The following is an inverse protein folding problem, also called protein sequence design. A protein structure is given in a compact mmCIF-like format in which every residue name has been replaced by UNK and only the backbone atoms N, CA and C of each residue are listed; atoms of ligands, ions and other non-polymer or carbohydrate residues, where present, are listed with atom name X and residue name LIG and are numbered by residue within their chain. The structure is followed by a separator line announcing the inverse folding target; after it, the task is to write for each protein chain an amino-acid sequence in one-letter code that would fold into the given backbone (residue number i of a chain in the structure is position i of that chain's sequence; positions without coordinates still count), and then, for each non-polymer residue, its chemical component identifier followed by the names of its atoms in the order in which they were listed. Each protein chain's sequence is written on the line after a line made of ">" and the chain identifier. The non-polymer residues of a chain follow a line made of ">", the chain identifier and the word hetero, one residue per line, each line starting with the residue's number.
data_IF_618443437790
#
_entry.id   IF_618443437790
#
_cell.length_a   1.000
_cell.length_b   1.000
_cell.length_c   1.000
_cell.angle_alpha   90.00
_cell.angle_beta   90.00
_cell.angle_gamma   90.00
#
_symmetry.space_group_name_H-M   'P 1'
#
loop_
_entity.id
_entity.type
_entity.pdbx_description
1 polymer ?
#
# COMPACT_ATOMS: atom_id res chain seq x y z
N UNK A 1 -26.13 -10.49 30.90
CA UNK A 1 -25.23 -11.02 30.11
C UNK A 1 -24.83 -10.22 29.27
N UNK A 2 -24.20 -9.80 28.34
CA UNK A 2 -24.00 -9.36 26.99
C UNK A 2 -22.98 -10.88 26.42
N UNK A 3 -23.99 -10.87 25.37
CA UNK A 3 -23.35 -11.86 24.40
C UNK A 3 -22.19 -11.70 23.46
N UNK A 4 -21.08 -12.73 23.79
CA UNK A 4 -19.68 -12.04 23.01
C UNK A 4 -20.17 -12.38 22.09
N UNK A 5 -19.92 -11.64 20.79
CA UNK A 5 -19.75 -11.37 19.52
C UNK A 5 -18.61 -11.81 18.69
N UNK A 6 -17.96 -13.00 17.90
CA UNK A 6 -17.22 -13.94 17.77
C UNK A 6 -16.33 -12.90 16.93
N UNK A 7 -15.52 -12.32 16.85
CA UNK A 7 -14.11 -11.32 16.23
C UNK A 7 -14.31 -11.60 14.64
N UNK A 8 -14.83 -13.00 13.75
CA UNK A 8 -14.86 -13.33 13.03
C UNK A 8 -16.54 -13.03 12.51
N UNK A 9 -17.23 -12.39 12.70
CA UNK A 9 -18.51 -12.17 12.63
C UNK A 9 -18.61 -11.81 11.43
N UNK A 10 -19.52 -12.60 10.46
CA UNK A 10 -19.65 -12.62 9.02
C UNK A 10 -20.99 -12.68 8.39
N UNK A 11 -20.66 -11.38 7.79
CA UNK A 11 -22.58 -11.41 7.24
C UNK A 11 -22.73 -12.17 5.85
N UNK A 12 -23.51 -13.37 5.99
CA UNK A 12 -23.21 -14.06 4.72
C UNK A 12 -24.23 -14.11 3.83
N UNK A 13 -24.08 -13.90 2.78
CA UNK A 13 -24.68 -13.24 1.54
C UNK A 13 -25.23 -14.57 1.21
N UNK A 14 -25.87 -14.50 -0.48
CA UNK A 14 -26.15 -15.62 -1.43
C UNK A 14 -25.11 -16.33 -1.80
N UNK A 15 -24.55 -17.65 -1.86
CA UNK A 15 -23.85 -18.14 -2.37
C UNK A 15 -22.56 -18.00 -1.54
N UNK A 16 -21.05 -17.73 -2.21
CA UNK A 16 -19.87 -17.97 -1.23
C UNK A 16 -19.98 -16.78 -0.47
N UNK A 17 -20.44 -15.66 -0.86
CA UNK A 17 -19.91 -13.76 -0.62
C UNK A 17 -20.47 -13.62 0.55
N UNK A 18 -19.24 -13.21 1.38
CA UNK A 18 -19.11 -12.79 2.89
C UNK A 18 -18.60 -11.78 3.23
N UNK A 19 -19.69 -10.82 3.64
CA UNK A 19 -19.01 -9.11 4.57
C UNK A 19 -18.26 -9.68 5.69
N UNK A 20 -17.23 -9.52 6.23
CA UNK A 20 -16.34 -9.54 7.63
C UNK A 20 -16.95 -8.11 8.13
N UNK A 21 -17.78 -7.94 9.33
CA UNK A 21 -17.44 -7.19 9.99
C UNK A 21 -16.76 -6.23 10.82
N UNK A 22 -16.66 -4.76 10.87
CA UNK A 22 -14.80 -4.39 11.41
C UNK A 22 -14.91 -4.69 12.74
N UNK A 23 -14.10 -4.34 13.30
CA UNK A 23 -13.72 -4.53 14.85
C UNK A 23 -14.78 -3.91 15.64
N UNK A 24 -15.42 -4.42 16.60
CA UNK A 24 -16.04 -3.53 17.16
C UNK A 24 -15.91 -4.19 18.86
N UNK A 25 -16.91 -3.02 19.55
CA UNK A 25 -16.57 -3.48 21.27
C UNK A 25 -16.78 -4.59 21.78
N UNK A 26 -17.95 -5.48 21.86
CA UNK A 26 -18.52 -6.99 21.81
C UNK A 26 -17.27 -7.77 21.50
N UNK A 27 -16.59 -7.67 20.39
CA UNK A 27 -15.58 -8.60 20.04
C UNK A 27 -14.28 -8.65 21.15
N UNK A 28 -14.47 -7.79 21.77
CA UNK A 28 -13.31 -7.30 22.52
C UNK A 28 -13.18 -8.09 23.80
N UNK A 29 -12.43 -9.13 24.12
CA UNK A 29 -12.45 -9.86 25.35
C UNK A 29 -12.65 -9.07 26.56
N UNK A 30 -13.58 -9.28 27.71
CA UNK A 30 -13.60 -7.91 29.14
C UNK A 30 -12.56 -8.46 30.10
N UNK A 31 -11.64 -9.09 29.58
CA UNK A 31 -10.59 -9.27 31.11
C UNK A 31 -9.66 -7.90 30.98
N UNK A 32 -10.19 -7.13 30.11
CA UNK A 32 -9.40 -5.40 29.73
C UNK A 32 -10.51 -4.80 30.22
N UNK A 33 -11.72 -4.54 31.18
CA UNK A 33 -12.32 -3.44 31.56
C UNK A 33 -11.75 -3.00 32.82
N UNK A 34 -10.66 -3.12 33.06
CA UNK A 34 -9.85 -2.17 34.42
C UNK A 34 -8.83 -1.35 33.47
N UNK A 35 -8.11 -1.58 32.44
CA UNK A 35 -7.18 -0.83 30.96
C UNK A 35 -8.12 -0.46 29.62
N UNK A 36 -7.40 0.96 29.82
CA UNK A 36 -7.42 1.66 28.69
C UNK A 36 -7.18 0.92 27.03
N UNK A 37 -6.65 -0.47 27.09
CA UNK A 37 -6.18 -1.08 26.55
C UNK A 37 -7.49 -2.17 25.68
N UNK A 38 -8.11 -1.80 24.97
CA UNK A 38 -8.79 -2.90 23.89
C UNK A 38 -7.54 -3.49 23.62
N UNK A 39 -7.93 -4.68 23.21
CA UNK A 39 -6.69 -5.18 22.30
C UNK A 39 -6.76 -5.39 21.01
N UNK A 40 -6.24 -3.96 20.55
CA UNK A 40 -6.07 -4.41 19.09
C UNK A 40 -5.19 -5.14 18.45
N UNK A 41 -5.80 -5.45 17.24
CA UNK A 41 -5.18 -6.84 16.37
C UNK A 41 -3.50 -5.86 16.14
N UNK A 42 -2.53 -6.90 16.43
CA UNK A 42 -0.70 -5.92 15.51
C UNK A 42 -1.36 -6.15 13.86
N UNK A 43 -1.04 -4.96 13.09
CA UNK A 43 -1.21 -5.02 11.74
C UNK A 43 0.53 -4.20 11.29
N UNK A 44 0.75 -4.71 10.07
CA UNK A 44 2.04 -4.20 9.37
C UNK A 44 1.48 -4.41 7.91
N UNK A 45 1.49 -3.22 7.51
CA UNK A 45 1.38 -3.14 5.82
C UNK A 45 2.95 -2.49 5.38
N UNK A 46 3.40 -3.22 4.11
CA UNK A 46 4.78 -2.44 3.66
C UNK A 46 3.79 -1.53 2.28
N UNK A 47 3.96 0.05 2.28
CA UNK A 47 3.43 0.69 0.87
C UNK A 47 4.65 1.18 0.33
N UNK A 48 4.74 1.01 -1.49
CA UNK A 48 5.48 1.17 -1.79
C UNK A 48 5.29 1.49 -2.83
N UNK A 49 5.79 2.90 -3.53
CA UNK A 49 5.70 3.78 -4.52
C UNK A 49 7.52 3.83 -5.42
N UNK A 50 7.12 3.72 -6.51
CA UNK A 50 8.15 3.43 -7.97
C UNK A 50 8.80 4.70 -7.67
N UNK A 51 9.96 4.68 -8.05
CA UNK A 51 11.48 5.69 -8.68
C UNK A 51 11.53 6.45 -7.34
N UNK A 52 11.27 7.04 -6.36
CA UNK A 52 11.44 7.36 -5.19
C UNK A 52 10.99 9.60 -5.30
N UNK A 53 11.67 10.15 -4.44
CA UNK A 53 11.45 11.15 -3.75
C UNK A 53 13.15 12.17 -4.21
N UNK A 54 13.93 12.28 -4.96
CA UNK A 54 14.94 13.19 -4.63
C UNK A 54 15.37 13.54 -3.05
N UNK A 55 16.44 13.85 -2.33
CA UNK A 55 16.30 14.07 -0.86
C UNK A 55 16.43 15.75 -1.06
N UNK A 56 16.54 16.21 -1.47
CA UNK A 56 16.31 17.74 -1.99
C UNK A 56 15.16 18.40 -1.95
N UNK A 57 14.29 17.36 -2.60
CA UNK A 57 12.66 17.39 -2.74
C UNK A 57 12.58 17.36 -1.19
N UNK A 58 12.88 16.14 -0.77
CA UNK A 58 12.28 15.73 0.72
C UNK A 58 12.47 17.15 1.72
N UNK A 59 13.28 18.10 1.81
CA UNK A 59 13.88 19.00 2.22
C UNK A 59 13.17 19.83 2.51
N UNK A 60 12.33 20.38 1.54
CA UNK A 60 11.35 21.38 1.32
C UNK A 60 10.21 21.29 2.23
N UNK A 61 10.23 19.66 3.01
CA UNK A 61 8.88 19.66 3.93
C UNK A 61 7.59 18.94 2.94
N UNK A 62 6.30 19.91 4.09
CA UNK A 62 5.09 20.37 3.35
C UNK A 62 5.04 21.19 2.35
N UNK A 63 6.04 22.03 1.55
CA UNK A 63 5.49 23.39 1.35
C UNK A 63 5.77 22.79 -0.56
N UNK A 64 5.74 21.54 -1.35
CA UNK A 64 5.92 20.93 -2.55
C UNK A 64 5.23 19.48 -2.87
N UNK A 65 6.39 18.85 -2.54
CA UNK A 65 5.92 17.46 -3.44
C UNK A 65 6.01 16.64 -2.12
N UNK A 66 6.07 16.83 -1.21
CA UNK A 66 5.12 16.29 0.54
C UNK A 66 3.66 17.37 0.72
N UNK A 67 3.47 18.23 0.13
CA UNK A 67 2.19 18.60 -0.04
C UNK A 67 1.12 18.17 0.81
N UNK A 68 0.85 17.01 -0.77
CA UNK A 68 -0.71 15.94 -0.03
C UNK A 68 -0.48 15.28 0.98
N UNK A 69 0.54 15.26 2.15
CA UNK A 69 0.92 14.64 2.99
C UNK A 69 0.29 15.16 4.16
N UNK A 70 0.22 16.79 4.25
CA UNK A 70 0.31 17.80 5.15
C UNK A 70 -1.06 17.52 6.28
N UNK A 71 -2.22 17.36 5.44
CA UNK A 71 -3.18 16.62 6.33
C UNK A 71 -3.51 15.54 7.38
N UNK A 72 -1.85 14.80 6.99
CA UNK A 72 -2.15 13.42 7.80
C UNK A 72 -0.62 13.53 8.28
N UNK A 73 -0.02 14.55 8.85
CA UNK A 73 1.35 15.36 9.65
C UNK A 73 1.38 14.62 10.62
N UNK A 74 -0.18 14.82 11.50
CA UNK A 74 -0.12 14.62 13.06
C UNK A 74 0.13 12.76 13.44
N UNK A 75 0.06 12.01 11.86
CA UNK A 75 -0.27 11.02 12.31
C UNK A 75 1.26 10.26 11.24
N UNK A 76 1.95 11.09 10.87
CA UNK A 76 3.22 10.40 10.20
C UNK A 76 4.50 10.88 10.95
N UNK A 77 5.38 9.44 10.78
CA UNK A 77 6.57 10.36 10.98
C UNK A 77 7.71 10.05 10.28
N UNK A 78 7.98 11.01 9.13
CA UNK A 78 8.80 11.23 8.20
C UNK A 78 10.10 11.20 8.13
N UNK A 79 11.19 10.05 7.70
CA UNK A 79 12.19 9.71 7.83
C UNK A 79 13.30 10.51 6.75
N UNK A 80 14.01 11.33 6.86
CA UNK A 80 14.77 11.20 6.10
C UNK A 80 16.50 10.59 5.85
N UNK A 81 17.10 11.03 4.81
CA UNK A 81 18.59 10.28 5.23
C UNK A 81 18.46 8.99 5.68
N UNK A 82 17.85 8.32 5.18
CA UNK A 82 18.14 6.65 5.11
C UNK A 82 18.57 6.06 3.70
N UNK A 83 19.56 5.38 4.33
CA UNK A 83 19.94 4.77 3.30
C UNK A 83 20.04 3.22 3.22
N UNK A 84 19.50 2.57 1.80
CA UNK A 84 19.35 1.31 2.08
C UNK A 84 20.38 0.70 1.76
N UNK A 85 20.32 -0.70 1.48
CA UNK A 85 21.08 -1.59 1.80
C UNK A 85 22.83 -0.86 1.65
N UNK A 86 23.77 -1.35 2.11
CA UNK A 86 25.55 -0.75 2.33
C UNK A 86 25.56 -0.26 0.79
N UNK A 87 25.50 1.09 1.08
CA UNK A 87 25.74 2.12 -0.12
C UNK A 87 27.38 1.89 -0.89
N UNK A 88 28.32 1.10 -0.28
CA UNK A 88 29.37 0.91 -0.76
C UNK A 88 29.34 -0.65 -1.34
N UNK A 89 28.58 -0.83 -1.52
CA UNK A 89 28.60 -2.58 -2.54
C UNK A 89 28.48 -2.47 -4.10
N UNK A 90 29.57 -2.41 -4.98
CA UNK A 90 29.51 -2.28 -5.83
C UNK A 90 28.83 -3.31 -7.38
N UNK A 91 28.19 -3.08 -8.55
CA UNK A 91 26.74 -4.01 -8.53
C UNK A 91 25.77 -3.79 -8.55
N UNK A 92 25.26 -3.16 -7.24
CA UNK A 92 23.70 -3.00 -6.73
C UNK A 92 23.08 -2.52 -7.95
N UNK A 93 21.74 -2.73 -8.33
CA UNK A 93 20.95 -1.86 -9.12
C UNK A 93 19.79 -1.12 -8.02
N UNK A 94 19.61 -0.17 -8.15
CA UNK A 94 18.62 0.39 -7.44
C UNK A 94 16.86 -0.16 -7.86
N UNK A 95 16.58 0.08 -9.18
CA UNK A 95 15.15 -0.83 -9.35
C UNK A 95 14.68 -2.29 -9.39
N UNK A 96 16.12 -2.89 -8.86
CA UNK A 96 15.98 -4.11 -8.26
C UNK A 96 16.01 -4.20 -6.74
N UNK A 97 17.02 -3.91 -6.53
CA UNK A 97 18.15 -4.20 -5.10
C UNK A 97 17.62 -3.32 -4.14
N UNK A 98 17.45 -1.99 -4.73
CA UNK A 98 16.60 -0.73 -4.07
C UNK A 98 15.28 -1.02 -3.32
N UNK A 99 14.52 -1.72 -4.51
CA UNK A 99 13.31 -1.66 -4.11
C UNK A 99 12.82 -2.57 -3.32
N UNK A 100 13.82 -4.36 -3.25
CA UNK A 100 13.81 -5.06 -2.30
C UNK A 100 14.14 -4.89 -0.98
N UNK A 101 15.49 -3.79 -1.01
CA UNK A 101 15.89 -3.10 0.25
C UNK A 101 14.62 -2.71 1.39
N UNK A 102 13.88 -1.90 -0.09
CA UNK A 102 13.03 -0.87 0.95
C UNK A 102 12.04 -1.87 2.15
N UNK A 103 12.59 -2.87 2.37
CA UNK A 103 11.62 -3.56 3.46
C UNK A 103 12.30 -4.84 4.31
N UNK A 104 13.36 -4.82 3.47
CA UNK A 104 14.02 -6.26 3.80
C UNK A 104 15.01 -5.71 4.34
N UNK A 105 16.13 -5.05 4.23
CA UNK A 105 17.23 -4.46 4.35
C UNK A 105 18.14 -5.16 4.02
N UNK A 106 17.89 -5.99 2.95
CA UNK A 106 18.27 -7.16 1.60
C UNK A 106 18.56 -6.34 0.44
N UNK A 107 19.65 -6.60 -0.82
CA UNK A 107 19.53 -6.41 -1.87
C UNK A 107 18.44 -7.75 -2.55
N UNK A 108 18.33 -7.71 -3.75
CA UNK A 108 17.88 -9.16 -4.43
C UNK A 108 18.13 -10.14 -4.10
N UNK A 109 17.52 -11.07 -3.43
CA UNK A 109 18.04 -12.78 -3.88
C UNK A 109 18.08 -13.49 -5.10
N UNK A 110 17.71 -13.02 -6.32
CA UNK A 110 17.59 -13.26 -7.53
C UNK A 110 16.45 -12.75 -8.35
N UNK A 111 15.99 -13.50 -9.49
CA UNK A 111 14.77 -13.07 -10.29
C UNK A 111 13.63 -13.47 -9.20
N UNK A 112 13.26 -14.16 -8.76
CA UNK A 112 12.12 -14.80 -7.80
C UNK A 112 11.87 -14.35 -6.56
N UNK A 113 13.29 -14.09 -5.80
CA UNK A 113 13.03 -13.75 -4.61
C UNK A 113 14.00 -12.64 -3.70
N UNK A 114 13.55 -12.28 -2.95
CA UNK A 114 14.35 -11.31 -1.97
C UNK A 114 15.65 -12.06 -1.29
N UNK A 115 16.69 -11.34 -0.56
CA UNK A 115 17.78 -11.71 0.19
C UNK A 115 17.27 -11.94 1.22
N UNK A 116 16.34 -11.08 1.77
CA UNK A 116 16.10 -11.92 3.16
C UNK A 116 14.38 -11.40 3.23
N UNK A 117 13.67 -11.40 4.92
CA UNK A 117 12.20 -10.99 5.14
C UNK A 117 12.26 -10.09 4.79
N UNK A 118 10.60 -9.80 4.79
CA UNK A 118 10.17 -8.72 4.59
C UNK A 118 9.62 -8.50 6.41
N UNK A 119 9.57 -7.05 6.46
CA UNK A 119 9.10 -6.55 8.16
C UNK A 119 7.71 -6.74 8.56
N UNK A 120 7.20 -7.05 7.83
CA UNK A 120 5.75 -7.29 7.73
C UNK A 120 5.84 -8.61 8.21
N UNK A 121 6.55 -9.58 7.49
CA UNK A 121 6.20 -10.82 7.54
C UNK A 121 7.35 -11.38 8.81
N UNK A 122 8.05 -10.88 9.09
CA UNK A 122 8.73 -11.30 10.40
C UNK A 122 7.70 -10.80 11.59
N UNK A 123 7.32 -9.60 11.81
CA UNK A 123 6.42 -9.33 12.71
C UNK A 123 4.56 -10.15 12.51
N UNK A 124 4.77 -10.58 11.69
CA UNK A 124 3.39 -11.25 11.68
C UNK A 124 3.86 -12.63 12.14
N UNK A 125 5.11 -13.42 11.83
CA UNK A 125 5.41 -14.50 12.79
C UNK A 125 5.75 -14.34 14.08
N UNK A 126 6.34 -13.24 14.25
CA UNK A 126 6.23 -13.26 15.77
C UNK A 126 4.89 -13.04 16.48
N UNK A 127 3.89 -12.59 16.06
CA UNK A 127 2.65 -12.17 16.34
C UNK A 127 1.93 -13.33 16.43
N UNK A 128 2.34 -14.26 15.28
CA UNK A 128 1.61 -15.44 14.84
C UNK A 128 2.19 -16.87 14.62
N UNK A 129 2.96 -17.57 15.92
CA UNK A 129 3.84 -17.95 15.54
C UNK A 129 3.34 -19.75 15.17
N UNK A 130 1.74 -19.84 15.50
CA UNK A 130 0.97 -21.02 14.90
C UNK A 130 0.42 -20.91 13.49
N UNK A 131 0.71 -19.88 13.14
CA UNK A 131 -0.25 -19.60 11.97
C UNK A 131 -1.16 -18.44 12.21
N UNK A 132 -1.59 -18.31 11.21
CA UNK A 132 -2.92 -16.84 10.96
C UNK A 132 -4.04 -17.66 11.37
N UNK A 133 -4.90 -17.14 12.42
CA UNK A 133 -6.40 -17.25 12.60
C UNK A 133 -6.95 -18.01 11.27
N UNK A 134 -8.30 -19.03 11.26
CA UNK A 134 -8.96 -19.71 10.15
C UNK A 134 -9.80 -18.85 9.42
N UNK A 135 -9.63 -18.63 8.08
CA UNK A 135 -10.32 -17.36 7.45
C UNK A 135 -9.65 -16.25 7.20
N UNK A 136 -8.28 -15.97 7.96
CA UNK A 136 -7.99 -14.46 7.50
C UNK A 136 -6.67 -14.86 6.20
N UNK A 137 -6.53 -13.65 5.41
CA UNK A 137 -5.29 -13.93 4.76
C UNK A 137 -4.07 -13.79 5.10
N UNK A 138 -3.06 -14.92 4.97
CA UNK A 138 -2.02 -14.94 5.72
C UNK A 138 -0.96 -13.58 5.46
N UNK A 139 -1.23 -13.22 3.95
CA UNK A 139 -0.40 -11.86 3.27
C UNK A 139 -1.18 -11.57 2.19
N UNK A 140 -1.97 -10.12 2.27
CA UNK A 140 -2.70 -9.53 1.27
C UNK A 140 -1.31 -8.50 0.26
N UNK A 141 -1.45 -8.93 -0.77
CA UNK A 141 -0.37 -8.48 -1.65
C UNK A 141 -1.37 -7.76 -3.02
N UNK A 142 -0.95 -6.90 -3.14
CA UNK A 142 -1.45 -6.01 -4.26
C UNK A 142 -0.99 -4.64 -4.68
N UNK A 143 -1.27 -4.21 -5.94
CA UNK A 143 -1.00 -2.93 -6.56
C UNK A 143 -1.08 -2.82 -7.79
N UNK A 144 -0.42 -1.50 -8.62
CA UNK A 144 -0.53 -1.38 -9.93
C UNK A 144 0.51 -0.88 -10.30
N UNK A 145 1.02 -2.16 -11.12
CA UNK A 145 2.43 -1.73 -12.21
C UNK A 145 2.48 -2.22 -13.57
N UNK A 146 2.91 -1.51 -13.97
CA UNK A 146 3.06 -1.67 -15.56
C UNK A 146 4.29 -2.40 -16.04
N UNK A 147 5.17 -3.06 -15.04
CA UNK A 147 6.51 -3.75 -15.93
C UNK A 147 7.06 -4.80 -14.87
N UNK A 148 6.96 -5.82 -15.72
CA UNK A 148 7.40 -7.21 -14.99
C UNK A 148 9.07 -7.69 -15.53
N UNK A 149 9.72 -7.32 -15.08
CA UNK A 149 10.77 -8.27 -14.36
C UNK A 149 11.79 -8.98 -14.16
N UNK A 150 11.83 -8.86 -12.64
CA UNK A 150 12.39 -9.39 -11.17
C UNK A 150 11.07 -9.51 -10.28
N UNK A 151 10.47 -9.80 -9.64
CA UNK A 151 10.12 -9.87 -8.74
C UNK A 151 10.17 -8.90 -7.76
N UNK A 152 11.30 -8.39 -7.24
CA UNK A 152 11.60 -7.34 -6.43
C UNK A 152 10.88 -5.58 -6.68
N UNK A 153 10.27 -5.71 -7.49
CA UNK A 153 10.44 -4.56 -8.61
C UNK A 153 8.93 -3.57 -8.37
N UNK A 154 7.63 -5.26 -8.16
CA UNK A 154 6.37 -4.98 -7.37
C UNK A 154 5.92 -5.88 -6.58
N UNK A 155 6.81 -6.41 -5.83
CA UNK A 155 6.04 -7.42 -4.57
C UNK A 155 7.30 -7.15 -3.42
N UNK A 156 6.59 -7.00 -2.41
CA UNK A 156 7.04 -6.05 -1.48
C UNK A 156 6.84 -6.92 0.08
N UNK A 157 6.45 -8.14 0.14
CA UNK A 157 6.10 -8.92 1.49
C UNK A 157 6.77 -10.01 1.20
N UNK A 158 7.91 -10.49 1.54
CA UNK A 158 8.81 -11.49 1.79
C UNK A 158 8.51 -12.57 2.66
N UNK A 159 8.46 -13.98 2.18
CA UNK A 159 8.46 -14.87 3.59
C UNK A 159 9.87 -14.94 4.16
N UNK A 160 10.26 -15.42 4.92
CA UNK A 160 11.63 -15.96 6.23
C UNK A 160 12.66 -16.18 4.99
N UNK A 161 12.02 -16.94 4.30
CA UNK A 161 13.31 -17.75 3.62
C UNK A 161 13.64 -16.89 1.94
N UNK A 162 12.44 -15.43 1.67
CA UNK A 162 12.74 -14.37 1.12
C UNK A 162 11.97 -14.93 -0.04
N UNK A 163 10.94 -15.77 -0.22
CA UNK A 163 10.05 -15.93 -1.04
C UNK A 163 9.19 -14.97 -0.98
N UNK A 164 8.27 -14.88 -1.67
CA UNK A 164 7.09 -13.95 -2.25
C UNK A 164 5.95 -14.58 -0.89
N UNK A 165 5.45 -13.54 -0.35
CA UNK A 165 4.56 -14.38 1.05
C UNK A 165 3.07 -14.77 -0.02
N UNK A 166 2.75 -14.29 -0.85
CA UNK A 166 1.38 -14.12 -1.12
C UNK A 166 1.74 -13.88 -2.93
N UNK A 167 0.83 -13.99 -3.42
CA UNK A 167 0.26 -13.81 -5.21
C UNK A 167 -0.39 -12.41 -5.50
N UNK A 168 0.74 -11.73 -5.90
CA UNK A 168 0.16 -10.07 -6.41
C UNK A 168 -1.30 -10.35 -7.34
N UNK A 169 -2.11 -9.18 -6.27
CA UNK A 169 -3.52 -8.48 -7.12
C UNK A 169 -3.48 -7.67 -7.72
N UNK A 170 -2.99 -7.72 -9.33
CA UNK A 170 -3.23 -6.65 -9.96
C UNK A 170 -4.09 -5.63 -10.24
N UNK A 171 -5.28 -6.60 -10.26
CA UNK A 171 -6.74 -6.42 -10.87
C UNK A 171 -7.58 -6.08 -9.77
N UNK A 172 -8.09 -4.82 -9.36
CA UNK A 172 -9.15 -4.66 -7.96
C UNK A 172 -10.40 -5.97 -8.42
N UNK A 173 -10.56 -6.39 -9.38
CA UNK A 173 -11.83 -8.05 -9.62
C UNK A 173 -10.69 -9.19 -8.96
N UNK A 174 -9.47 -9.00 -9.11
CA UNK A 174 -8.77 -10.07 -8.54
C UNK A 174 -8.64 -9.88 -7.01
N UNK A 175 -8.47 -8.92 -6.94
CA UNK A 175 -8.06 -8.69 -4.89
C UNK A 175 -9.77 -8.60 -4.73
N UNK A 176 -10.85 -8.11 -5.30
CA UNK A 176 -12.32 -8.14 -4.76
C UNK A 176 -12.72 -9.75 -4.30
N UNK A 177 -12.22 -10.58 -5.00
CA UNK A 177 -12.88 -12.15 -5.47
C UNK A 177 -11.82 -12.38 -3.94
N UNK A 178 -10.68 -11.87 -3.84
CA UNK A 178 -9.61 -12.49 -2.86
C UNK A 178 -10.19 -11.71 -1.38
N UNK A 179 -11.00 -10.59 -1.32
CA UNK A 179 -11.46 -10.25 0.05
C UNK A 179 -12.43 -11.03 0.10
N UNK A 180 -13.65 -11.03 -0.41
CA UNK A 180 -14.91 -11.18 -0.64
C UNK A 180 -15.44 -12.77 -0.48
N UNK A 181 -14.47 -13.48 -1.21
CA UNK A 181 -14.74 -14.51 -1.61
C UNK A 181 -14.92 -15.15 -3.34
N UNK A 182 -15.12 -16.08 -3.85
CA UNK A 182 -15.07 -15.74 -5.27
C UNK A 182 -16.07 -16.04 -5.39
N UNK A 183 -17.28 -16.12 -6.46
CA UNK A 183 -18.59 -16.27 -6.88
C UNK A 183 -18.91 -17.25 -7.68
N UNK A 184 -17.35 -18.17 -7.38
CA UNK A 184 -17.26 -19.45 -8.74
C UNK A 184 -17.73 -20.50 -8.02
N UNK A 185 -19.36 -20.52 -8.15
CA UNK A 185 -19.61 -21.73 -8.76
C UNK A 185 -20.66 -21.99 -10.12
N UNK A 186 -20.16 -22.20 -11.08
CA UNK A 186 -20.48 -22.20 -12.34
C UNK A 186 -19.50 -21.79 -13.45
N UNK A 187 -18.97 -22.35 -14.50
CA UNK A 187 -18.11 -22.56 -15.95
C UNK A 187 -18.66 -21.96 -17.14
N UNK A 188 -19.86 -20.37 -17.10
CA UNK A 188 -20.25 -19.78 -17.52
C UNK A 188 -19.49 -18.31 -17.43
N UNK A 189 -18.25 -18.14 -18.34
CA UNK A 189 -18.33 -16.39 -18.73
C UNK A 189 -19.34 -15.56 -18.67
N UNK A 190 -20.32 -15.85 -19.39
CA UNK A 190 -21.32 -15.27 -19.80
C UNK A 190 -22.30 -14.93 -18.21
N UNK A 191 -22.60 -15.64 -17.29
CA UNK A 191 -23.19 -15.25 -16.12
C UNK A 191 -22.33 -14.74 -15.11
N UNK A 192 -20.18 -14.25 -15.11
CA UNK A 192 -19.90 -13.69 -14.49
C UNK A 192 -19.97 -11.80 -14.45
N UNK A 193 -20.47 -11.66 -15.67
CA UNK A 193 -20.67 -10.22 -16.31
C UNK A 193 -21.92 -10.35 -15.52
N UNK A 194 -23.05 -10.79 -15.30
CA UNK A 194 -23.94 -10.52 -14.59
C UNK A 194 -24.26 -10.52 -12.96
N UNK A 195 -23.40 -11.01 -12.72
CA UNK A 195 -22.64 -11.46 -11.30
C UNK A 195 -22.26 -10.43 -10.34
N UNK A 196 -21.69 -9.74 -11.06
CA UNK A 196 -21.02 -7.87 -10.58
C UNK A 196 -21.99 -7.10 -10.64
N UNK A 197 -23.37 -6.96 -11.42
CA UNK A 197 -24.07 -6.34 -11.33
C UNK A 197 -25.01 -6.78 -9.83
N UNK A 198 -24.94 -7.57 -9.41
CA UNK A 198 -25.55 -7.71 -8.27
C UNK A 198 -24.87 -7.38 -6.72
N UNK A 199 -25.23 -6.52 -6.17
CA UNK A 199 -24.79 -5.97 -4.70
C UNK A 199 -24.39 -6.85 -3.96
N UNK A 200 -23.30 -6.88 -3.36
CA UNK A 200 -22.63 -7.38 -1.99
C UNK A 200 -23.70 -7.62 -1.05
N UNK A 201 -23.95 -5.99 -1.14
CA UNK A 201 -24.79 -5.41 0.18
C UNK A 201 -26.38 -5.92 0.30
N UNK A 202 -26.65 -6.12 -0.68
CA UNK A 202 -27.97 -6.49 -1.28
C UNK A 202 -28.46 -8.15 -0.31
N UNK A 203 -27.36 -8.75 -0.87
CA UNK A 203 -27.07 -10.21 -0.53
C UNK A 203 -26.92 -10.51 1.10
N UNK A 204 -26.95 -9.04 2.07
CA UNK A 204 -26.55 -9.35 3.58
C UNK A 204 -27.39 -8.36 3.97
N UNK A 205 -28.75 -7.69 3.32
CA UNK A 205 -29.48 -6.36 3.95
C UNK A 205 -29.91 -7.00 5.07
N UNK A 206 -30.43 -8.10 5.08
CA UNK A 206 -31.40 -8.89 6.21
C UNK A 206 -30.22 -8.81 7.48
N UNK A 207 -29.23 -9.57 7.40
CA UNK A 207 -28.80 -9.58 8.18
C UNK A 207 -27.92 -8.26 9.25
N UNK A 208 -27.55 -7.41 8.23
CA UNK A 208 -27.28 -6.02 8.43
C UNK A 208 -28.69 -4.91 9.36
N UNK A 209 -29.86 -5.24 8.77
CA UNK A 209 -30.73 -4.72 9.34
C UNK A 209 -31.06 -5.47 11.32
N UNK A 210 -30.71 -6.75 11.08
CA UNK A 210 -30.67 -7.08 12.25
C UNK A 210 -29.64 -6.59 13.06
N UNK A 211 -28.41 -6.66 13.07
CA UNK A 211 -27.32 -5.78 13.67
C UNK A 211 -27.43 -4.56 14.22
N UNK A 212 -28.14 -3.50 13.35
CA UNK A 212 -28.26 -2.47 12.77
C UNK A 212 -29.53 -1.78 13.71
N UNK A 213 -30.92 -3.10 13.84
CA UNK A 213 -32.23 -2.81 14.41
C UNK A 213 -32.13 -2.39 15.68
N UNK A 214 -33.55 -2.24 16.66
CA UNK A 214 -33.80 -2.13 18.18
C UNK A 214 -33.46 -3.21 19.02
N UNK A 215 -33.74 -4.56 17.68
CA UNK A 215 -33.22 -6.19 18.57
C UNK A 215 -31.91 -6.33 18.95
N UNK A 216 -30.72 -5.45 18.56
CA UNK A 216 -29.41 -5.98 18.13
C UNK A 216 -29.00 -6.10 19.57
N UNK A 217 -27.93 -6.72 19.52
CA UNK A 217 -27.41 -7.07 20.97
C UNK A 217 -26.11 -6.46 21.07
N UNK A 218 -26.11 -5.13 20.28
CA UNK A 218 -24.84 -4.23 19.66
C UNK A 218 -25.22 -2.88 20.39
N UNK A 219 -24.39 -2.19 20.87
CA UNK A 219 -24.29 -1.25 21.01
C UNK A 219 -24.47 0.55 20.30
N UNK A 220 -25.06 1.43 20.49
CA UNK A 220 -25.00 2.45 19.44
C UNK A 220 -23.74 2.59 18.96
N UNK A 221 -22.43 2.90 19.86
CA UNK A 221 -21.22 2.59 18.75
C UNK A 221 -20.75 1.90 18.08
N UNK A 222 -21.20 0.43 18.36
CA UNK A 222 -21.11 -0.77 17.48
C UNK A 222 -21.81 -0.62 16.01
N UNK A 223 -23.14 -0.23 16.49
CA UNK A 223 -24.40 -0.15 15.31
C UNK A 223 -23.98 1.14 14.15
N UNK A 224 -22.97 2.14 15.03
CA UNK A 224 -22.65 3.12 13.88
C UNK A 224 -21.53 2.65 13.20
N UNK A 225 -20.19 2.18 13.50
CA UNK A 225 -19.58 1.16 12.71
C UNK A 225 -19.59 0.59 11.69
N UNK A 226 -20.82 -0.67 12.02
CA UNK A 226 -21.33 -1.35 11.14
C UNK A 226 -22.30 -0.30 9.68
N UNK A 227 -22.91 0.82 10.02
CA UNK A 227 -23.52 1.52 8.96
C UNK A 227 -22.38 2.08 8.41
N UNK A 228 -21.27 2.50 8.88
CA UNK A 228 -20.28 3.55 8.34
C UNK A 228 -19.47 2.70 7.42
N UNK A 229 -19.53 0.88 7.91
CA UNK A 229 -18.26 0.09 6.86
C UNK A 229 -19.25 -0.22 5.84
N UNK A 230 -20.74 -0.18 6.14
CA UNK A 230 -22.01 -0.87 5.04
C UNK A 230 -21.79 0.48 4.24
N UNK A 231 -21.70 1.88 4.27
CA UNK A 231 -21.79 2.77 3.32
C UNK A 231 -20.32 3.21 2.65
N UNK A 232 -19.29 2.64 3.11
CA UNK A 232 -18.10 2.72 2.62
C UNK A 232 -18.27 1.22 1.05
N UNK A 233 -18.47 0.33 1.39
CA UNK A 233 -18.93 -1.08 0.88
C UNK A 233 -19.59 -0.19 -0.48
N UNK A 234 -20.83 0.33 0.17
CA UNK A 234 -21.85 0.95 -0.90
C UNK A 234 -21.08 2.02 -1.57
N UNK A 235 -20.07 2.87 -1.17
CA UNK A 235 -19.29 4.04 -2.23
C UNK A 235 -18.24 3.17 -2.82
N UNK A 236 -17.71 1.99 -2.82
CA UNK A 236 -16.90 1.41 -3.33
C UNK A 236 -17.82 0.53 -4.19
N UNK A 237 -18.78 -0.28 -4.31
CA UNK A 237 -19.85 -0.99 -5.05
C UNK A 237 -20.33 0.01 -6.20
N UNK A 238 -20.90 1.42 -5.81
CA UNK A 238 -21.17 2.47 -7.12
C UNK A 238 -20.20 3.19 -7.39
N UNK A 239 -18.61 3.13 -7.46
CA UNK A 239 -17.53 3.63 -7.95
C UNK A 239 -17.41 2.51 -9.22
N UNK A 240 -17.32 1.49 -8.64
CA UNK A 240 -16.62 -0.15 -9.62
C UNK A 240 -17.55 -0.25 -10.76
N UNK A 241 -19.28 -0.02 -9.97
CA UNK A 241 -20.61 -0.40 -11.35
C UNK A 241 -20.67 0.75 -12.43
N UNK A 242 -20.31 2.08 -11.69
CA UNK A 242 -19.91 3.45 -12.81
C UNK A 242 -18.82 3.26 -13.85
N UNK A 243 -17.99 2.74 -13.33
CA UNK A 243 -16.75 2.61 -14.82
C UNK A 243 -17.00 1.03 -15.16
N UNK A 244 -17.51 -0.18 -14.87
CA UNK A 244 -18.33 -0.97 -15.70
C UNK A 244 -19.11 -0.42 -16.38
N UNK A 245 -20.10 0.36 -16.29
CA UNK A 245 -21.26 1.33 -17.77
C UNK A 245 -20.11 2.09 -18.58
N UNK A 246 -19.37 3.00 -17.91
CA UNK A 246 -18.69 3.91 -18.88
C UNK A 246 -17.61 2.42 -19.92
N UNK A 247 -16.82 1.61 -19.44
CA UNK A 247 -16.84 0.78 -20.66
C UNK A 247 -16.88 -0.01 -21.46
N UNK A 248 -18.64 -0.33 -21.07
CA UNK A 248 -19.39 -0.96 -21.57
C UNK A 248 -20.22 0.04 -23.37
N UNK A 249 -20.20 1.57 -22.48
CA UNK A 249 -20.86 2.28 -23.64
C UNK A 249 -19.94 3.28 -24.42
N UNK A 250 -18.50 3.04 -23.93
CA UNK A 250 -17.33 3.90 -24.95
C UNK A 250 -17.30 2.98 -26.00
N UNK A 251 -16.16 3.81 -27.07
CA UNK A 251 -15.89 3.21 -28.07
C UNK A 251 -14.95 2.14 -28.00
N UNK A 252 -14.71 0.92 -27.99
CA UNK A 252 -13.76 0.27 -27.58
C UNK A 252 -12.38 1.00 -27.84
N UNK A 253 -11.92 1.37 -27.22
CA UNK A 253 -10.48 1.83 -27.50
C UNK A 253 -9.75 0.74 -27.53
N UNK A 254 -8.81 0.73 -28.67
CA UNK A 254 -7.51 -0.61 -29.14
C UNK A 254 -7.22 -0.31 -27.53
N UNK A 255 -6.92 -1.78 -27.18
CA UNK A 255 -6.31 -1.88 -25.98
C UNK A 255 -5.11 -0.67 -25.37
N UNK A 256 -4.70 -0.19 -24.63
CA UNK A 256 -3.25 0.12 -24.60
C UNK A 256 -2.59 -0.57 -24.65
N UNK A 257 -1.56 -0.73 -25.29
CA UNK A 257 -0.26 -1.91 -25.96
C UNK A 257 -0.10 -1.87 -24.03
N UNK A 258 -0.51 -2.79 -23.26
CA UNK A 258 -0.24 -3.43 -22.11
C UNK A 258 0.51 -4.14 -22.60
N UNK A 259 1.87 -4.34 -22.52
CA UNK A 259 2.54 -5.10 -22.31
C UNK A 259 1.93 -6.59 -21.94
N UNK A 260 1.80 -7.49 -22.25
CA UNK A 260 1.15 -8.54 -21.86
C UNK A 260 1.44 -9.09 -20.48
N UNK A 261 0.79 -9.21 -19.63
CA UNK A 261 0.75 -9.47 -17.94
C UNK A 261 1.89 -10.99 -18.49
N UNK A 262 3.72 -10.62 -17.94
CA UNK A 262 4.17 -11.85 -18.47
C UNK A 262 4.97 -12.17 -19.20
N UNK A 263 5.03 -10.78 -20.46
CA UNK A 263 5.79 -10.40 -21.08
C UNK A 263 7.58 -10.55 -20.60
N UNK A 264 8.44 -11.19 -22.07
CA UNK A 264 9.82 -11.43 -21.76
C UNK A 264 10.20 -10.13 -20.53
N UNK A 265 11.42 -10.30 -20.08
CA UNK A 265 12.09 -9.43 -19.02
C UNK A 265 12.39 -8.10 -19.69
N UNK A 266 11.82 -7.05 -18.94
CA UNK A 266 12.04 -6.03 -19.67
C UNK A 266 12.37 -5.41 -20.55
N UNK A 267 11.54 -5.46 -21.90
CA UNK A 267 12.39 -5.02 -23.55
C UNK A 267 13.27 -3.98 -23.21
N UNK A 268 13.24 -3.27 -22.37
CA UNK A 268 14.50 -1.92 -22.11
C UNK A 268 14.29 -1.02 -22.80
N UNK A 269 13.01 -0.64 -22.64
CA UNK A 269 12.34 0.79 -22.66
C UNK A 269 11.12 1.85 -23.11
N UNK A 270 10.38 0.51 -23.53
CA UNK A 270 9.33 1.64 -24.09
C UNK A 270 8.25 1.73 -22.82
N UNK A 271 7.96 3.23 -22.44
CA UNK A 271 6.66 3.55 -21.92
C UNK A 271 5.52 2.98 -22.02
N UNK A 272 4.85 3.13 -21.32
CA UNK A 272 3.14 3.15 -21.34
C UNK A 272 2.73 4.13 -21.22
N UNK A 273 1.87 4.09 -22.53
CA UNK A 273 0.81 5.65 -22.63
C UNK A 273 -0.50 5.23 -21.39
N UNK A 274 -0.71 6.12 -20.48
CA UNK A 274 -1.86 6.29 -19.97
C UNK A 274 -2.26 7.34 -19.05
N UNK A 275 -3.45 7.61 -19.02
CA UNK A 275 -4.09 8.90 -18.85
C UNK A 275 -4.02 8.79 -17.42
N UNK A 276 -4.23 9.95 -16.96
CA UNK A 276 -3.92 9.95 -15.00
C UNK A 276 -5.25 9.38 -14.68
N UNK A 277 -6.58 9.85 -14.99
CA UNK A 277 -7.64 9.29 -14.83
C UNK A 277 -7.84 7.62 -14.71
N UNK A 278 -7.14 7.25 -15.73
CA UNK A 278 -7.58 5.64 -16.00
C UNK A 278 -6.12 5.31 -14.62
N UNK A 279 -4.89 5.60 -14.19
CA UNK A 279 -4.29 5.10 -13.32
C UNK A 279 -4.99 5.31 -12.19
N UNK A 280 -5.38 6.65 -12.04
CA UNK A 280 -5.97 7.09 -10.40
C UNK A 280 -7.29 6.53 -10.41
N UNK A 281 -7.87 5.93 -10.71
CA UNK A 281 -9.15 4.65 -11.13
C UNK A 281 -8.57 3.67 -10.49
N UNK A 282 -7.66 2.99 -11.30
CA UNK A 282 -7.16 1.36 -10.76
C UNK A 282 -6.69 1.30 -9.67
N UNK A 283 -6.02 2.14 -9.58
CA UNK A 283 -4.99 2.62 -8.07
C UNK A 283 -6.22 2.94 -6.62
N UNK A 284 -7.19 3.46 -6.95
CA UNK A 284 -8.16 3.87 -6.04
C UNK A 284 -9.15 2.80 -5.82
N UNK A 285 -9.27 2.24 -6.52
CA UNK A 285 -10.26 0.83 -6.75
C UNK A 285 -9.23 -0.18 -5.98
N UNK A 286 -8.06 -0.08 -5.75
CA UNK A 286 -7.27 -0.96 -5.47
C UNK A 286 -7.16 -0.69 -3.59
N UNK A 287 -6.89 0.53 -3.73
CA UNK A 287 -6.74 0.93 -2.45
C UNK A 287 -8.03 0.81 -1.78
N UNK A 288 -9.02 1.22 -2.26
CA UNK A 288 -10.48 1.21 -0.94
C UNK A 288 -10.48 -0.38 -0.94
N UNK A 289 -10.86 -1.20 -1.65
CA UNK A 289 -10.82 -2.88 -1.15
C UNK A 289 -9.36 -3.33 -0.47
N UNK A 290 -8.21 -3.00 -0.45
CA UNK A 290 -7.40 -3.02 0.42
C UNK A 290 -7.86 -2.32 1.69
N UNK A 291 -8.32 -1.34 1.67
CA UNK A 291 -8.62 -0.32 3.31
C UNK A 291 -9.93 -1.83 3.79
N UNK A 292 -10.85 -1.73 2.78
CA UNK A 292 -12.30 -2.70 3.58
C UNK A 292 -11.49 -4.32 3.92
N UNK A 293 -10.42 -5.05 3.44
CA UNK A 293 -9.64 -6.15 3.84
C UNK A 293 -9.21 -5.69 5.18
N UNK A 294 -8.68 -4.69 5.30
CA UNK A 294 -8.42 -4.48 7.37
C UNK A 294 -9.47 -4.35 7.93
N UNK A 295 -10.20 -3.25 7.38
CA UNK A 295 -11.50 -3.02 8.16
C UNK A 295 -12.34 -3.99 8.88
N UNK A 296 -12.15 -4.80 7.64
CA UNK A 296 -13.45 -6.25 8.05
C UNK A 296 -12.34 -7.54 8.76
N UNK A 297 -11.03 -6.96 9.17
CA UNK A 297 -9.90 -8.01 9.70
C UNK A 297 -9.81 -9.32 8.74
N UNK A 298 -9.71 -9.21 7.59
CA UNK A 298 -9.67 -10.37 7.03
C UNK A 298 -7.82 -10.14 6.47
N UNK A 299 -7.39 -9.08 6.50
CA UNK A 299 -6.16 -9.34 6.49
C UNK A 299 -5.43 -8.25 7.71
N UNK A 300 -4.20 -8.81 7.87
CA UNK A 300 -3.40 -8.13 9.18
C UNK A 300 -2.27 -7.49 8.40
N UNK A 301 -1.75 -8.53 7.40
CA UNK A 301 0.22 -8.58 7.00
C UNK A 301 -0.18 -8.26 5.44
N UNK A 302 1.06 -7.42 4.50
CA UNK A 302 1.23 -7.70 3.31
C UNK A 302 1.41 -6.68 2.97
N UNK A 303 1.40 -6.03 1.37
CA UNK A 303 2.14 -4.92 0.96
C UNK A 303 1.18 -4.38 -0.34
N UNK A 304 1.23 -3.40 -0.46
CA UNK A 304 0.52 -2.52 -1.64
C UNK A 304 1.10 -1.37 -2.55
N UNK A 305 1.36 -1.39 -3.60
CA UNK A 305 2.52 -0.98 -4.29
C UNK A 305 1.47 0.09 -5.52
N UNK A 306 2.49 1.09 -5.53
CA UNK A 306 1.67 2.64 -6.22
C UNK A 306 2.72 2.19 -7.06
N UNK A 307 2.77 1.60 -8.59
CA UNK A 307 3.98 1.77 -9.72
C UNK A 307 5.19 0.81 -9.13
N UNK A 308 5.66 0.33 -10.14
CA UNK A 308 6.62 -0.70 -9.63
C UNK A 308 7.91 -0.13 -9.43
N UNK A 309 8.57 -0.52 -9.41
CA UNK A 309 10.00 -0.05 -9.38
C UNK A 309 10.24 -0.14 -10.77
N UNK A 310 11.42 1.21 -11.59
CA UNK A 310 11.69 1.59 -12.68
C UNK A 310 10.57 1.79 -13.37
N UNK A 311 9.25 2.49 -12.76
CA UNK A 311 8.34 2.45 -13.96
C UNK A 311 8.77 3.17 -15.07
N UNK A 312 7.76 3.12 -15.92
CA UNK A 312 8.12 3.79 -17.39
C UNK A 312 6.70 4.49 -17.91
N UNK A 313 6.48 5.30 -17.45
CA UNK A 313 4.91 5.58 -17.33
C UNK A 313 4.73 7.14 -18.47
N UNK A 314 3.97 6.97 -19.50
CA UNK A 314 3.95 8.55 -20.12
C UNK A 314 2.48 8.87 -19.87
N UNK A 315 2.35 9.94 -18.82
CA UNK A 315 0.71 10.29 -18.66
C UNK A 315 0.66 11.50 -19.56
N UNK A 316 -0.55 11.33 -19.29
CA UNK A 316 -1.34 12.54 -19.76
C UNK A 316 -3.12 12.72 -19.11
N UNK A 317 -2.76 14.05 -19.39
CA UNK A 317 -4.16 14.86 -18.41
C UNK A 317 -3.64 15.85 -17.37
N UNK A 318 -4.71 16.46 -17.26
CA UNK A 318 -4.83 17.67 -16.13
C UNK A 318 -5.27 17.02 -14.72
N UNK A 319 -4.02 17.42 -13.97
CA UNK A 319 -3.51 17.25 -12.85
C UNK A 319 -4.13 17.95 -11.88
N UNK A 320 -4.96 18.71 -10.94
CA UNK A 320 -5.68 19.03 -10.15
C UNK A 320 -5.46 18.69 -8.76
N UNK A 321 -5.38 19.60 -7.83
CA UNK A 321 -4.44 19.50 -6.21
C UNK A 321 -5.87 20.63 -5.64
N UNK A 322 -6.48 20.40 -4.75
CA UNK A 322 -7.28 21.81 -3.99
C UNK A 322 -7.98 22.78 -5.14
N UNK A 323 -8.79 21.95 -6.00
CA UNK A 323 -9.23 22.13 -7.00
C UNK A 323 -8.81 23.35 -7.89
N UNK A 324 -7.41 22.94 -7.85
CA UNK A 324 -6.14 24.17 -9.08
C UNK A 324 -5.72 23.16 -9.69
N UNK A 325 -5.66 23.70 -11.27
CA UNK A 325 -4.55 22.60 -12.08
C UNK A 325 -3.42 22.86 -11.12
N UNK A 326 -2.51 21.92 -10.77
CA UNK A 326 -0.98 21.81 -10.77
C UNK A 326 0.12 21.85 -11.92
N UNK A 327 -0.74 20.67 -12.42
CA UNK A 327 0.11 20.19 -13.93
C UNK A 327 -1.09 19.94 -15.11
N UNK A 328 -0.24 19.91 -16.06
CA UNK A 328 -0.88 19.13 -17.44
C UNK A 328 -0.22 18.28 -17.50
N UNK A 329 -0.04 17.15 -17.72
CA UNK A 329 0.79 15.77 -18.08
C UNK A 329 0.10 16.09 -19.39
N UNK A 330 1.48 15.92 -20.33
CA UNK A 330 1.77 15.57 -21.69
C UNK A 330 3.31 14.95 -22.20
N UNK A 331 3.24 13.77 -21.36
CA UNK A 331 4.32 13.07 -21.33
C UNK A 331 4.46 12.12 -22.73
N UNK A 332 5.50 11.91 -23.76
CA UNK A 332 5.49 11.40 -24.80
C UNK A 332 6.20 11.31 -25.36
N UNK A 333 6.14 10.22 -26.52
CA UNK A 333 7.64 9.31 -27.24
C UNK A 333 8.33 10.40 -28.31
N UNK A 334 7.68 11.79 -28.65
CA UNK A 334 8.60 12.68 -29.77
C UNK A 334 9.66 13.46 -28.54
N UNK A 335 9.78 13.37 -27.34
CA UNK A 335 10.88 14.55 -26.55
C UNK A 335 11.31 13.41 -26.48
N UNK A 336 12.26 12.56 -27.53
CA UNK A 336 13.77 11.68 -27.61
C UNK A 336 13.51 10.16 -27.65
N UNK A 337 13.98 9.16 -28.55
CA UNK A 337 14.73 8.32 -28.59
C UNK A 337 16.41 8.27 -28.32
N UNK A 338 17.03 7.58 -26.98
CA UNK A 338 18.22 8.22 -27.15
C UNK A 338 17.79 8.41 -25.46
N UNK A 339 17.39 8.19 -24.94
CA UNK A 339 17.45 8.58 -23.07
C UNK A 339 16.81 10.04 -22.74
N UNK A 340 16.03 10.23 -23.22
CA UNK A 340 15.51 11.47 -23.05
C UNK A 340 13.65 12.00 -23.22
N UNK A 341 13.51 10.42 -23.44
CA UNK A 341 11.73 10.01 -23.94
C UNK A 341 10.89 10.79 -22.68
N UNK A 342 10.04 11.30 -22.84
CA UNK A 342 9.27 11.94 -22.30
C UNK A 342 8.16 10.74 -21.00
N UNK A 343 9.13 10.42 -20.34
CA UNK A 343 8.03 8.92 -19.10
C UNK A 343 8.93 9.58 -17.78
N UNK A 344 8.09 9.32 -17.08
CA UNK A 344 8.35 9.29 -15.93
C UNK A 344 9.70 8.92 -15.43
N UNK A 345 10.01 8.00 -16.01
CA UNK A 345 11.47 7.40 -15.58
C UNK A 345 12.79 8.42 -15.71
N UNK A 346 12.37 8.62 -17.20
CA UNK A 346 13.33 9.91 -17.45
C UNK A 346 13.50 10.97 -17.00
N UNK A 347 12.43 11.64 -16.44
CA UNK A 347 12.36 12.79 -15.80
C UNK A 347 13.04 12.74 -14.23
N UNK A 348 13.02 11.03 -13.76
CA UNK A 348 13.66 11.24 -12.24
C UNK A 348 14.99 11.00 -12.68
N UNK A 349 15.67 10.26 -13.70
CA UNK A 349 17.03 10.43 -14.19
C UNK A 349 17.61 11.46 -14.32
N UNK A 350 17.15 12.62 -14.80
CA UNK A 350 17.15 13.98 -15.26
C UNK A 350 16.91 14.95 -14.18
N UNK A 351 16.56 14.80 -13.29
CA UNK A 351 16.73 15.72 -11.64
C UNK A 351 18.11 16.92 -11.73
N UNK A 352 17.96 17.54 -11.28
CA UNK A 352 19.11 18.36 -11.00
C UNK A 352 18.98 19.50 -10.17
N UNK A 353 19.39 19.85 -9.26
CA UNK A 353 19.17 20.67 -8.08
C UNK A 353 19.28 21.95 -8.92
N UNK A 354 19.99 22.10 -9.54
CA UNK A 354 20.12 23.71 -10.23
C UNK A 354 19.10 23.75 -11.47
N UNK A 355 18.44 23.00 -11.74
CA UNK A 355 16.83 23.13 -12.76
C UNK A 355 15.54 23.17 -12.01
N UNK A 356 14.89 23.96 -13.03
CA UNK A 356 13.61 23.45 -12.41
C UNK A 356 12.50 22.08 -12.84
N UNK A 357 12.24 21.67 -11.70
CA UNK A 357 12.07 20.02 -12.14
C UNK A 357 11.00 19.87 -12.01
N UNK A 358 10.27 20.69 -13.11
CA UNK A 358 8.54 20.46 -13.25
C UNK A 358 7.54 19.43 -13.07
N UNK A 359 8.58 18.21 -14.15
CA UNK A 359 7.67 17.30 -14.73
C UNK A 359 8.07 16.17 -13.55
N UNK A 360 9.11 15.99 -12.72
CA UNK A 360 9.56 15.29 -11.91
C UNK A 360 8.74 15.57 -10.58
N UNK A 361 8.86 16.98 -10.21
CA UNK A 361 7.76 17.42 -9.41
C UNK A 361 6.43 17.02 -9.48
N UNK A 362 5.93 17.35 -10.34
CA UNK A 362 4.51 16.63 -10.46
C UNK A 362 3.92 15.20 -10.40
N UNK A 363 5.07 14.54 -11.02
CA UNK A 363 4.93 13.19 -10.83
C UNK A 363 5.38 12.83 -9.27
N UNK A 364 5.66 12.97 -8.54
CA UNK A 364 6.22 13.05 -7.28
C UNK A 364 5.03 13.55 -6.26
N UNK A 365 4.44 14.59 -6.51
CA UNK A 365 3.63 14.77 -5.69
C UNK A 365 2.09 14.13 -6.09
N UNK A 366 1.60 14.12 -7.44
CA UNK A 366 1.05 12.83 -7.84
C UNK A 366 1.00 11.79 -6.92
N UNK A 367 2.25 10.90 -6.99
CA UNK A 367 2.38 9.80 -6.04
C UNK A 367 2.00 9.55 -4.61
N UNK A 368 2.59 11.29 -4.10
CA UNK A 368 2.14 11.46 -2.35
C UNK A 368 0.68 11.84 -2.32
N UNK A 369 -0.02 12.20 -3.40
CA UNK A 369 -1.27 12.30 -3.54
C UNK A 369 -1.99 11.20 -3.38
N UNK A 370 -1.91 10.58 -4.45
CA UNK A 370 -2.46 8.78 -4.20
C UNK A 370 -2.31 8.05 -3.19
N UNK A 371 -1.31 8.01 -2.42
CA UNK A 371 -0.35 7.91 -1.11
C UNK A 371 -1.35 7.98 0.18
N UNK A 372 -1.30 9.51 0.13
CA UNK A 372 -2.44 10.62 0.59
C UNK A 372 -4.22 9.72 0.53
N UNK A 373 -4.57 9.56 -0.36
CA UNK A 373 -5.91 9.31 -0.51
C UNK A 373 -6.04 7.78 -0.10
N UNK A 374 -4.94 6.71 -0.22
CA UNK A 374 -4.65 5.52 0.58
C UNK A 374 -5.11 5.46 2.48
N UNK A 375 -4.25 6.53 2.58
CA UNK A 375 -3.94 6.39 4.02
C UNK A 375 -5.24 7.43 4.70
N UNK A 376 -5.70 8.37 4.07
CA UNK A 376 -7.01 8.99 4.56
C UNK A 376 -8.27 7.82 4.54
N UNK A 377 -8.00 6.96 3.22
CA UNK A 377 -8.80 5.50 3.83
C UNK A 377 -8.87 4.90 4.70
N UNK A 378 -8.12 4.98 5.36
CA UNK A 378 -7.88 4.13 6.48
C UNK A 378 -7.69 5.00 7.70
N UNK A 379 -7.45 6.28 7.90
CA UNK A 379 -7.56 7.17 8.57
C UNK A 379 -9.44 8.11 8.90
N UNK A 380 -10.53 7.45 8.19
CA UNK A 380 -11.79 7.47 8.64
C UNK A 380 -12.26 6.14 9.10
N UNK A 381 -11.48 5.13 9.54
CA UNK A 381 -11.84 3.99 9.47
C UNK A 381 -11.94 3.74 11.22
N UNK A 382 -13.20 4.48 12.77
CA UNK A 382 -12.56 4.88 13.54
C UNK A 382 -13.11 3.23 14.28
N UNK A 383 -11.61 2.80 15.31
CA UNK A 383 -11.58 2.03 15.64
C UNK A 383 -11.98 1.74 17.20
N UNK A 384 -12.45 0.60 17.94
CA UNK A 384 -12.91 0.92 19.53
C UNK A 384 -11.97 1.58 20.81
N UNK A 385 -10.86 1.47 20.88
CA UNK A 385 -9.87 2.46 21.27
C UNK A 385 -9.82 3.81 21.31
N UNK A 386 -10.93 4.45 19.90
CA UNK A 386 -11.44 6.03 19.75
C UNK A 386 -10.41 6.35 18.70
N UNK A 387 -8.78 5.18 17.95
CA UNK A 387 -7.98 5.69 17.15
C UNK A 387 -8.63 5.05 16.02
N UNK A 388 -7.82 5.72 14.89
CA UNK A 388 -8.32 5.73 13.35
C UNK A 388 -7.41 4.37 13.17
N UNK A 389 -7.73 3.53 12.41
CA UNK A 389 -6.83 2.30 11.68
C UNK A 389 -5.94 2.50 10.99
N UNK A 390 -5.50 3.62 10.54
CA UNK A 390 -3.97 4.30 10.17
C UNK A 390 -3.52 4.76 11.02
N UNK A 391 -3.67 5.47 12.76
CA UNK A 391 -2.97 5.49 13.77
C UNK A 391 -2.90 3.74 14.64
N UNK A 392 -3.52 2.86 14.59
CA UNK A 392 -3.41 1.50 14.90
C UNK A 392 -2.88 0.61 14.12
N UNK A 393 -2.29 0.76 13.12
CA UNK A 393 -1.30 -0.54 11.88
C UNK A 393 -0.14 0.70 11.97
N UNK A 394 0.90 -0.49 11.76
CA UNK A 394 1.91 -0.02 11.22
C UNK A 394 1.90 -0.10 9.58
N UNK A 395 2.30 1.41 9.22
CA UNK A 395 2.07 1.37 7.42
C UNK A 395 3.93 1.33 7.19
N UNK A 396 4.24 1.04 6.73
CA UNK A 396 5.99 1.51 6.43
C UNK A 396 5.76 1.96 4.96
N UNK A 397 6.16 3.03 4.76
CA UNK A 397 6.18 3.71 3.22
C UNK A 397 7.35 4.40 2.97
N UNK A 398 8.49 2.89 1.83
CA UNK A 398 9.47 3.50 1.07
C UNK A 398 9.34 3.30 -0.30
N UNK A 399 9.97 3.49 -0.58
CA UNK A 399 10.72 3.61 -2.53
C UNK A 399 11.66 2.58 -2.80
N UNK A 400 12.28 2.88 -3.63
CA UNK A 400 13.26 2.17 -4.35
C UNK A 400 15.20 3.20 -3.83
N UNK A 401 14.62 4.61 -4.41
CA UNK A 401 15.87 5.25 -4.04
C UNK A 401 15.71 6.50 -4.21
N UNK A 402 16.89 7.30 -3.09
CA UNK A 402 16.85 9.14 -3.34
C UNK A 402 17.21 9.76 -4.22
N UNK A 403 18.09 8.90 -5.32
CA UNK A 403 18.39 9.47 -6.32
C UNK A 403 18.73 9.03 -8.09
N UNK A 404 18.09 9.85 -8.93
CA UNK A 404 18.00 8.69 -10.17
C UNK A 404 19.44 8.79 -10.92
N UNK A 405 20.43 9.21 -10.54
CA UNK A 405 21.75 9.50 -11.52
C UNK A 405 22.58 7.47 -11.55
N UNK A 406 22.26 6.63 -12.03
CA UNK A 406 23.02 5.92 -12.23
C UNK A 406 24.39 5.55 -12.04
N UNK A 407 25.14 6.32 -12.11
CA UNK A 407 26.61 6.66 -12.50
C UNK A 407 27.13 6.87 -10.61
N UNK A 408 26.46 6.79 -9.94
CA UNK A 408 27.30 6.36 -8.13
C UNK A 408 26.04 5.79 -7.89
N UNK A 409 26.20 3.99 -7.30
CA UNK A 409 25.74 3.44 -6.67
C UNK A 409 25.18 3.65 -5.26
N UNK A 410 25.99 4.65 -4.32
CA UNK A 410 26.19 4.99 -3.45
C UNK A 410 25.08 6.19 -3.19
N UNK A 411 25.54 7.30 -3.90
CA UNK A 411 24.31 8.56 -4.45
C UNK A 411 22.89 7.65 -4.34
N UNK A 412 22.51 6.75 -5.21
CA UNK A 412 21.17 6.45 -5.92
C UNK A 412 20.56 6.01 -4.38
N UNK A 413 21.22 5.04 -3.61
CA UNK A 413 20.75 4.54 -2.59
C UNK A 413 20.80 4.78 -1.42
N UNK A 414 21.40 6.39 -1.33
CA UNK A 414 21.26 6.98 0.13
C UNK A 414 20.41 7.94 -0.41
N UNK A 415 19.66 8.34 1.09
CA UNK A 415 18.70 9.59 1.56
C UNK A 415 17.31 9.17 0.95
N UNK A 416 16.90 7.99 1.10
CA UNK A 416 15.70 7.25 0.50
C UNK A 416 14.60 7.37 1.42
N UNK A 417 13.53 8.14 0.88
CA UNK A 417 12.31 8.63 1.35
C UNK A 417 11.65 7.47 2.30
N UNK A 418 11.75 7.87 3.67
CA UNK A 418 10.53 6.78 4.23
C UNK A 418 9.77 7.49 5.45
N UNK A 419 8.47 6.73 5.40
CA UNK A 419 7.37 7.29 6.51
C UNK A 419 6.67 5.82 6.84
N UNK A 420 6.76 6.00 8.33
CA UNK A 420 5.88 5.19 9.20
C UNK A 420 4.37 5.79 10.03
N UNK A 421 3.34 4.86 10.02
CA UNK A 421 2.31 5.47 10.91
C UNK A 421 2.59 5.14 12.63
N UNK A 422 1.95 5.82 13.21
CA UNK A 422 1.99 5.62 14.56
C UNK A 422 2.01 3.95 15.47
N UNK A 423 1.45 3.16 14.51
CA UNK A 423 1.20 1.53 15.22
C UNK A 423 1.12 1.35 16.37
N UNK A 424 -0.52 2.28 16.77
CA UNK A 424 -0.82 2.53 18.23
C UNK A 424 0.05 3.16 19.16
N UNK A 425 0.41 4.12 18.61
CA UNK A 425 1.78 5.03 19.63
C UNK A 425 2.95 4.66 20.20
N UNK A 426 3.61 3.60 18.98
CA UNK A 426 4.84 3.10 18.86
C UNK A 426 6.14 4.08 18.25
N UNK A 427 5.50 4.87 17.74
CA UNK A 427 6.28 5.83 16.83
C UNK A 427 6.44 7.45 17.30
N UNK A 428 6.88 7.92 17.51
CA UNK A 428 6.88 9.48 17.65
C UNK A 428 6.19 10.44 16.00
N UNK A 429 5.19 10.21 15.94
CA UNK A 429 4.59 10.77 14.27
C UNK A 429 4.47 12.09 14.67
N UNK A 430 3.85 13.03 13.56
CA UNK A 430 3.69 14.54 13.53
C UNK A 430 4.88 15.32 13.11
N UNK A 431 5.98 14.37 12.82
CA UNK A 431 7.28 15.24 12.63
C UNK A 431 8.04 14.61 11.34
N UNK A 432 9.18 15.65 10.72
CA UNK A 432 9.95 15.19 9.56
C UNK A 432 11.20 14.95 10.56
N UNK A 433 11.98 13.96 10.56
CA UNK A 433 12.96 13.77 10.90
C UNK A 433 14.29 13.47 9.96
N UNK A 434 15.68 14.10 10.42
CA UNK A 434 16.88 13.67 9.50
C UNK A 434 17.22 12.42 10.57
N UNK A 435 17.32 11.53 9.85
CA UNK A 435 17.56 10.04 10.91
C UNK A 435 19.14 9.78 10.58
N UNK A 436 19.30 9.86 9.29
CA UNK A 436 21.01 9.68 8.78
C UNK A 436 21.48 8.02 9.17
N UNK A 437 20.88 6.85 8.66
CA UNK A 437 20.57 5.88 9.30
C UNK A 437 20.76 4.75 8.29
N UNK A 438 20.67 3.32 8.72
CA UNK A 438 20.92 2.76 7.14
C UNK A 438 19.51 1.97 7.59
N UNK A 439 19.08 1.56 6.36
CA UNK A 439 17.84 1.35 6.36
C UNK A 439 17.85 -0.65 7.10
N UNK A 440 18.86 -0.88 7.25
CA UNK A 440 18.67 -2.50 8.36
C UNK A 440 18.64 -1.67 9.83
N UNK A 441 19.45 -0.86 10.37
CA UNK A 441 18.95 -0.28 11.87
C UNK A 441 17.63 0.30 11.57
N UNK A 442 17.05 0.82 10.79
CA UNK A 442 15.79 1.50 11.05
C UNK A 442 14.71 0.21 10.75
N UNK A 443 14.94 -0.83 10.24
CA UNK A 443 13.77 -1.92 10.18
C UNK A 443 14.12 -3.27 11.60
N UNK A 444 15.24 -3.14 12.13
CA UNK A 444 15.42 -4.13 13.22
C UNK A 444 15.01 -2.80 14.62
N UNK A 445 15.36 -1.70 14.71
CA UNK A 445 14.44 -0.48 15.42
C UNK A 445 12.50 -0.84 14.93
N UNK A 446 12.18 -0.89 14.39
CA UNK A 446 10.84 -0.87 13.81
C UNK A 446 10.55 -2.31 14.55
N UNK A 447 10.93 -3.06 14.22
CA UNK A 447 11.15 -5.00 14.49
C UNK A 447 10.38 -4.86 16.21
N UNK A 448 11.89 -4.17 16.46
CA UNK A 448 11.88 -4.18 18.29
C UNK A 448 10.58 -3.49 18.92
N UNK A 449 10.41 -2.48 18.09
CA UNK A 449 9.05 -2.11 18.37
C UNK A 449 7.81 -2.55 18.37
N UNK A 450 7.94 -3.27 17.70
CA UNK A 450 6.87 -4.30 17.19
C UNK A 450 6.94 -5.30 17.94
N UNK A 451 7.52 -5.68 18.93
CA UNK A 451 7.48 -6.93 19.82
C UNK A 451 8.27 -8.46 19.11
N UNK A 452 8.62 -7.95 17.57
CA UNK A 452 9.33 -8.88 17.09
C UNK A 452 11.28 -9.13 17.44
N UNK A 453 11.88 -10.04 16.76
CA UNK A 453 13.23 -10.10 16.95
C UNK A 453 13.89 -9.45 15.77
N UNK A 454 14.79 -8.19 16.07
CA UNK A 454 15.32 -8.04 14.96
C UNK A 454 16.09 -8.95 14.38
N UNK A 455 15.79 -9.08 13.34
CA UNK A 455 16.70 -10.15 12.66
C UNK A 455 17.26 -9.62 11.46
N UNK A 456 16.89 -8.73 10.80
CA UNK A 456 16.98 -8.42 9.04
C UNK A 456 18.61 -8.61 9.11
N UNK A 457 19.03 -8.58 7.96
CA UNK A 457 20.32 -8.00 7.64
C UNK A 457 21.48 -9.54 7.80
N UNK A 458 22.75 -9.20 7.45
CA UNK A 458 23.99 -10.74 7.77
C UNK A 458 23.74 -10.77 9.29
N UNK A 459 23.92 -11.90 9.62
CA UNK A 459 24.44 -12.29 11.24
C UNK A 459 26.04 -11.75 11.82
N UNK A 460 26.55 -10.99 11.21
CA UNK A 460 27.78 -9.99 11.86
C UNK A 460 27.34 -9.09 11.71
N UNK A 461 26.09 -8.22 11.16
CA UNK A 461 26.10 -6.78 11.49
C UNK A 461 26.29 -6.00 12.55
N UNK A 462 26.53 -5.42 13.13
CA UNK A 462 26.08 -4.85 14.35
C UNK A 462 24.91 -3.64 14.27
N UNK A 463 24.40 -4.04 15.05
CA UNK A 463 22.96 -3.14 14.72
C UNK A 463 23.05 -2.14 15.48
N UNK A 464 22.86 -0.96 15.14
CA UNK A 464 22.59 0.17 15.76
C UNK A 464 21.27 0.40 16.25
N UNK A 465 20.79 0.75 17.07
CA UNK A 465 18.92 1.03 17.74
C UNK A 465 18.91 2.53 17.01
N UNK A 466 17.84 3.21 16.70
CA UNK A 466 17.12 4.62 16.17
C UNK A 466 16.18 5.07 17.30
N UNK A 467 16.71 5.11 18.61
CA UNK A 467 15.55 4.94 19.81
C UNK A 467 14.80 6.54 19.73
N UNK A 468 15.96 7.61 18.75
CA UNK A 468 14.80 8.62 18.84
C UNK A 468 13.37 8.65 17.84
N UNK A 469 13.36 7.57 17.40
CA UNK A 469 11.87 7.03 16.59
C UNK A 469 10.65 6.77 17.37
N UNK A 470 11.34 6.52 18.43
CA UNK A 470 10.30 5.69 19.23
C UNK A 470 10.01 6.86 20.93
N UNK A 471 8.41 6.10 20.83
CA UNK A 471 7.79 6.77 21.76
C UNK A 471 8.79 6.82 23.52
#
# INVERSE_FOLDING_TARGET
>A
MKKKLNRRALLKGLGSVSIGLPLLEEMITVDALGASDAKIPVRAFNVFFGLGIPSPLQSEGFNDVLEPLKPLSDKLLIMRNVDHVRCDVRGINAHFDGATASFTAEPAGGEAKAGGPSIDQVIRHSSYPNGMPNGMISSLVAGTFFRRSRVGRYHHSYNLDGTVSARMQEKPRDLFDRVFGSFSDSSDQENNNKRLKRSVLDSVLEQYRFFTGSNSPLGASSKGRIKDHLDRVREFEQRAFSLAKKNEQGPKAPPPSRLPHGGPADPGGEGIDITLDELRTEWRLLADLYTLAIEMDRARFGSITFLAAGERIRLTGEYKYNDRVRYNFNDSTEHGRGGSGGCSHEWWHKFDEKRDNKQLRAHAHMKMNELAYFMNRLDRVKEPNGKSLLENSLLTISTESGDGRHNNVKRELSGVFHAVTGANGRFKTGQIMDVKAQGIDLYNTMLGAMGADPQLGPKDYDHSSIDKILV
#
